data_IF_680148681378
#
_entry.id   IF_680148681378
#
_cell.length_a   1.000
_cell.length_b   1.000
_cell.length_c   1.000
_cell.angle_alpha   90.00
_cell.angle_beta   90.00
_cell.angle_gamma   90.00
#
_symmetry.space_group_name_H-M   'P 1'
#
loop_
_entity.id
_entity.type
_entity.pdbx_description
1 polymer ?
#
# COMPACT_ATOMS: atom_id res chain seq x y z
N UNK A 1 15.46 -3.57 -31.12
CA UNK A 1 14.95 -3.38 -32.18
C UNK A 1 14.86 -1.30 -32.18
N UNK A 2 13.01 -1.35 -31.14
CA UNK A 2 12.99 0.19 -30.93
C UNK A 2 13.83 0.71 -30.47
N UNK A 3 14.64 0.79 -29.38
CA UNK A 3 15.19 1.44 -28.85
C UNK A 3 16.85 1.37 -29.77
N UNK A 4 16.65 0.90 -30.61
CA UNK A 4 18.15 1.49 -31.77
C UNK A 4 17.49 2.23 -32.78
N UNK A 5 16.32 2.09 -33.50
CA UNK A 5 15.35 2.81 -34.12
C UNK A 5 15.15 3.91 -33.55
N UNK A 6 15.06 4.20 -32.07
CA UNK A 6 14.71 5.65 -31.54
C UNK A 6 15.85 6.96 -30.93
N UNK A 7 17.18 6.06 -31.44
CA UNK A 7 18.31 6.94 -31.61
C UNK A 7 18.73 7.52 -32.63
N UNK A 8 17.81 7.12 -33.75
CA UNK A 8 18.04 7.51 -35.31
C UNK A 8 16.66 8.31 -35.69
N UNK A 9 15.71 8.04 -35.41
CA UNK A 9 14.28 8.81 -36.15
C UNK A 9 13.56 9.37 -34.28
N UNK A 10 12.91 10.20 -34.99
CA UNK A 10 11.61 10.67 -34.82
C UNK A 10 10.61 10.17 -34.48
N UNK A 11 10.09 9.57 -33.09
CA UNK A 11 8.86 8.87 -33.03
C UNK A 11 7.93 9.28 -32.90
N UNK A 12 6.15 9.60 -33.65
CA UNK A 12 5.40 9.83 -32.87
C UNK A 12 4.60 8.81 -32.72
N UNK A 13 4.08 8.98 -31.44
CA UNK A 13 2.92 8.76 -30.75
C UNK A 13 1.62 9.22 -31.03
N UNK A 14 0.37 8.74 -31.43
CA UNK A 14 -1.45 8.54 -31.37
C UNK A 14 -1.52 8.08 -30.97
N UNK A 15 -2.32 8.11 -29.26
CA UNK A 15 -3.24 8.01 -28.62
C UNK A 15 -4.81 8.24 -28.61
N UNK A 16 -5.47 7.79 -29.10
CA UNK A 16 -7.32 8.21 -28.87
C UNK A 16 -7.76 7.31 -28.11
N UNK A 17 -8.15 8.76 -27.15
CA UNK A 17 -8.79 8.15 -26.00
C UNK A 17 -10.51 8.73 -25.59
N UNK A 18 -11.50 8.81 -25.15
CA UNK A 18 -12.23 8.90 -24.52
C UNK A 18 -12.33 9.05 -23.00
N UNK A 19 -13.00 10.30 -22.45
CA UNK A 19 -13.12 10.01 -21.27
C UNK A 19 -14.24 10.22 -21.26
N UNK A 20 -14.94 9.14 -20.61
CA UNK A 20 -16.15 9.08 -19.92
C UNK A 20 -16.59 9.12 -18.70
N UNK A 21 -17.55 9.97 -18.00
CA UNK A 21 -18.22 9.95 -16.72
C UNK A 21 -17.98 8.82 -16.25
N UNK A 22 -17.56 8.48 -15.00
CA UNK A 22 -18.00 6.80 -13.99
C UNK A 22 -17.46 6.89 -12.65
N UNK A 23 -18.53 6.09 -12.03
CA UNK A 23 -18.10 6.18 -10.82
C UNK A 23 -17.66 5.22 -10.04
N UNK A 24 -16.72 5.25 -9.48
CA UNK A 24 -15.91 3.94 -8.53
C UNK A 24 -15.77 4.51 -7.09
N UNK A 25 -15.71 3.00 -6.20
CA UNK A 25 -16.08 3.26 -4.83
C UNK A 25 -14.94 2.93 -3.79
N UNK A 26 -14.70 3.54 -2.75
CA UNK A 26 -13.63 3.22 -1.64
C UNK A 26 -14.22 1.81 -0.96
N UNK A 27 -13.86 0.82 -0.37
CA UNK A 27 -14.08 0.45 0.68
C UNK A 27 -13.95 0.72 1.86
N UNK A 28 -14.22 1.58 2.58
CA UNK A 28 -14.05 1.75 4.19
C UNK A 28 -14.67 0.56 5.28
N UNK A 29 -13.86 0.38 6.04
CA UNK A 29 -13.93 -0.32 7.71
C UNK A 29 -13.52 0.12 8.75
N UNK A 30 -14.63 0.55 9.76
CA UNK A 30 -13.89 1.57 10.64
C UNK A 30 -14.52 0.19 12.33
N UNK A 31 -13.23 -0.22 12.89
CA UNK A 31 -13.29 -0.53 14.04
C UNK A 31 -12.83 0.30 15.21
N UNK A 32 -13.77 0.54 15.74
CA UNK A 32 -13.82 1.79 16.73
C UNK A 32 -12.72 1.30 18.48
N UNK A 33 -11.66 1.60 18.62
CA UNK A 33 -11.17 1.54 19.96
C UNK A 33 -11.30 1.41 21.04
N UNK A 34 -10.96 1.38 21.66
CA UNK A 34 -11.46 1.64 23.28
C UNK A 34 -10.55 2.99 23.93
N UNK A 35 -10.08 3.48 23.63
CA UNK A 35 -9.57 5.06 23.88
C UNK A 35 -9.28 5.66 22.79
N UNK A 36 -10.19 6.85 22.15
CA UNK A 36 -10.59 7.49 21.27
C UNK A 36 -9.58 8.52 21.49
N UNK A 37 -8.94 8.87 22.31
CA UNK A 37 -7.46 10.16 22.23
C UNK A 37 -6.57 9.85 21.76
N UNK A 38 -6.32 8.44 21.67
CA UNK A 38 -4.82 8.22 20.30
C UNK A 38 -5.31 8.41 19.48
N UNK A 39 -4.10 8.43 18.64
CA UNK A 39 -3.90 8.87 17.54
C UNK A 39 -4.65 7.16 16.60
N UNK A 40 -5.57 7.88 15.37
CA UNK A 40 -5.92 6.74 14.63
C UNK A 40 -4.50 5.96 13.99
N UNK A 41 -4.97 4.61 14.08
CA UNK A 41 -4.13 3.50 12.50
C UNK A 41 -4.93 3.73 11.59
N UNK A 42 -4.59 4.26 10.05
CA UNK A 42 -5.49 3.70 9.04
C UNK A 42 -4.26 3.05 8.11
N UNK A 43 -5.17 1.40 7.85
CA UNK A 43 -4.91 0.22 6.86
C UNK A 43 -5.14 0.70 5.67
N UNK A 44 -4.28 1.15 4.46
CA UNK A 44 -4.98 1.59 3.32
C UNK A 44 -4.39 0.48 2.22
N UNK A 45 -4.75 -0.04 0.82
CA UNK A 45 -4.55 -0.34 -0.52
C UNK A 45 -4.98 0.33 -1.25
N UNK A 46 -4.22 0.25 -3.06
CA UNK A 46 -5.20 0.36 -3.78
C UNK A 46 -5.71 -0.89 -4.17
N UNK A 47 -6.96 -0.80 -4.90
CA UNK A 47 -7.84 -2.10 -5.12
C UNK A 47 -8.10 -1.65 -6.87
N UNK A 48 -7.82 -0.74 -7.57
CA UNK A 48 -7.96 -0.50 -8.89
C UNK A 48 -6.56 -0.68 -9.65
N UNK A 49 -6.67 -1.07 -11.24
CA UNK A 49 -6.09 -1.97 -11.87
C UNK A 49 -5.74 -1.49 -13.31
N UNK A 50 -4.94 -1.30 -14.27
CA UNK A 50 -4.93 -1.46 -15.54
C UNK A 50 -5.58 -2.64 -16.29
N UNK A 51 -5.16 -3.72 -15.60
CA UNK A 51 -5.58 -5.10 -16.09
C UNK A 51 -5.98 -5.62 -15.12
N UNK A 52 -5.63 -7.04 -14.75
CA UNK A 52 -6.14 -8.15 -13.73
C UNK A 52 -4.94 -8.04 -12.65
N UNK A 53 -4.17 -7.57 -12.89
CA UNK A 53 -3.32 -7.25 -12.07
C UNK A 53 -2.79 -7.93 -10.79
N UNK A 54 -2.89 -9.66 -10.74
CA UNK A 54 -3.17 -10.38 -9.82
C UNK A 54 -1.89 -9.64 -8.68
N UNK A 55 -0.54 -10.01 -9.00
CA UNK A 55 0.53 -9.97 -8.01
C UNK A 55 0.38 -8.42 -7.81
N UNK A 56 0.01 -7.38 -8.84
CA UNK A 56 0.17 -6.21 -8.42
C UNK A 56 -0.23 -5.64 -7.34
N UNK A 57 -1.93 -5.94 -7.42
CA UNK A 57 -2.70 -5.90 -6.33
C UNK A 57 -3.31 -6.52 -5.22
N UNK A 58 -3.50 -7.75 -5.74
CA UNK A 58 -3.77 -9.42 -5.03
C UNK A 58 -2.95 -9.18 -3.70
N UNK A 59 -1.69 -8.97 -3.59
CA UNK A 59 -0.88 -9.24 -2.35
C UNK A 59 -1.34 -7.97 -0.85
N UNK A 60 -1.36 -7.15 -1.91
CA UNK A 60 -1.68 -5.83 -0.75
C UNK A 60 -2.92 -6.14 -0.42
N UNK A 61 -4.04 -6.48 -1.28
CA UNK A 61 -5.64 -6.54 -0.51
C UNK A 61 -5.56 -7.95 0.24
N UNK A 62 -4.61 -8.89 -0.12
CA UNK A 62 -4.88 -10.08 1.13
C UNK A 62 -4.01 -9.75 2.40
N UNK A 63 -3.22 -8.66 2.77
CA UNK A 63 -2.64 -8.03 3.62
C UNK A 63 -3.38 -7.24 4.42
N UNK A 64 -4.09 -6.35 3.74
CA UNK A 64 -5.39 -5.79 4.44
C UNK A 64 -6.43 -6.48 4.70
N UNK A 65 -6.66 -7.72 4.24
CA UNK A 65 -7.96 -8.59 4.38
C UNK A 65 -7.43 -9.27 6.12
N UNK A 66 -6.15 -9.31 5.92
CA UNK A 66 -5.71 -10.70 6.97
C UNK A 66 -5.72 -9.55 8.43
N UNK A 67 -5.42 -8.14 8.41
CA UNK A 67 -4.96 -7.30 8.95
C UNK A 67 -6.55 -6.71 10.01
N UNK A 68 -7.38 -6.99 8.46
CA UNK A 68 -9.34 -6.18 9.48
C UNK A 68 -9.39 -7.98 10.35
N UNK A 69 -9.16 -8.67 9.67
CA UNK A 69 -9.67 -10.60 10.50
C UNK A 69 -8.80 -10.37 12.03
N UNK A 70 -7.51 -10.30 12.03
CA UNK A 70 -6.58 -9.88 13.09
C UNK A 70 -7.45 -8.88 14.19
N UNK A 71 -7.56 -7.95 14.03
CA UNK A 71 -8.62 -6.45 14.69
C UNK A 71 -10.20 -7.44 15.08
N UNK A 72 -10.37 -7.46 14.25
CA UNK A 72 -11.83 -8.31 14.19
C UNK A 72 -12.07 -9.20 16.10
N UNK A 73 -10.56 -10.35 15.45
CA UNK A 73 -10.30 -11.50 16.68
C UNK A 73 -10.07 -10.62 17.85
N UNK A 74 -9.30 -9.46 17.72
CA UNK A 74 -8.65 -9.03 18.89
C UNK A 74 -8.63 -7.22 18.75
N UNK A 75 -9.74 -6.65 19.52
CA UNK A 75 -10.37 -5.52 19.91
C UNK A 75 -9.46 -4.65 19.78
N UNK A 76 -8.87 -3.31 19.23
CA UNK A 76 -7.97 -2.73 19.07
C UNK A 76 -7.74 -1.30 20.36
N UNK A 77 -7.07 -0.80 20.81
CA UNK A 77 -6.80 0.29 21.99
C UNK A 77 -7.48 1.53 21.56
N UNK A 78 -6.75 1.61 19.70
CA UNK A 78 -6.74 2.72 19.22
C UNK A 78 -8.26 2.62 18.23
N UNK A 79 -8.73 3.36 17.46
CA UNK A 79 -9.72 3.68 16.52
C UNK A 79 -8.65 2.73 15.20
N UNK A 80 -8.98 1.91 14.34
CA UNK A 80 -8.50 1.52 13.08
C UNK A 80 -9.11 1.54 12.32
N UNK A 81 -9.12 2.51 10.69
CA UNK A 81 -9.88 2.71 10.20
C UNK A 81 -8.86 1.92 9.01
N UNK A 82 -9.89 0.66 8.07
CA UNK A 82 -9.00 0.52 6.58
C UNK A 82 -10.30 0.86 5.51
N UNK A 83 -8.86 1.52 4.64
CA UNK A 83 -9.46 1.45 2.89
C UNK A 83 -8.87 1.12 1.85
N UNK A 84 -9.46 0.51 1.03
CA UNK A 84 -9.11 -0.10 -0.32
C UNK A 84 -9.53 1.06 -1.08
N UNK A 85 -8.90 1.86 -2.13
CA UNK A 85 -8.55 2.76 -2.70
C UNK A 85 -8.88 2.43 -4.18
N UNK A 86 -9.95 3.04 -4.74
CA UNK A 86 -10.28 3.17 -6.35
C UNK A 86 -9.00 4.19 -6.60
N UNK A 87 -9.55 4.16 -8.47
CA UNK A 87 -8.91 5.39 -8.70
C UNK A 87 -7.24 5.97 -8.81
N UNK A 88 -6.29 4.86 -8.10
CA UNK A 88 -4.63 4.43 -8.28
C UNK A 88 -4.20 5.48 -9.33
N UNK A 89 -4.41 4.46 -10.33
CA UNK A 89 -4.02 5.10 -11.59
C UNK A 89 -4.03 6.20 -12.03
N UNK A 90 -5.32 6.85 -11.57
CA UNK A 90 -5.94 8.53 -12.19
C UNK A 90 -5.59 9.43 -10.95
N UNK A 91 -4.29 9.05 -10.64
CA UNK A 91 -3.62 10.00 -9.72
C UNK A 91 -4.07 10.14 -8.12
N UNK A 92 -4.18 8.85 -7.78
CA UNK A 92 -5.04 8.80 -6.25
C UNK A 92 -6.43 8.84 -5.91
N UNK A 93 -7.02 9.29 -6.92
CA UNK A 93 -8.19 9.97 -6.56
C UNK A 93 -9.04 9.43 -5.33
N UNK A 94 -9.01 8.24 -4.96
CA UNK A 94 -10.09 7.28 -3.69
C UNK A 94 -9.26 7.55 -2.16
N UNK A 95 -8.20 7.76 -2.50
CA UNK A 95 -7.01 8.13 -1.36
C UNK A 95 -7.60 9.89 -1.21
N UNK A 96 -7.55 10.50 -2.09
CA UNK A 96 -7.92 12.09 -2.41
C UNK A 96 -9.07 12.43 -1.35
N UNK A 97 -10.25 11.44 -2.11
CA UNK A 97 -11.33 11.28 -1.35
C UNK A 97 -11.96 10.56 0.31
N UNK A 98 -10.88 9.61 0.24
CA UNK A 98 -10.55 9.58 1.69
C UNK A 98 -10.23 10.52 2.71
N UNK A 99 -9.05 11.29 2.38
CA UNK A 99 -8.56 12.17 2.97
C UNK A 99 -9.25 13.58 3.00
N UNK A 100 -10.19 14.25 2.07
CA UNK A 100 -10.93 15.31 2.22
C UNK A 100 -11.58 15.11 3.28
N UNK A 101 -12.15 13.92 3.61
CA UNK A 101 -13.31 13.93 4.44
C UNK A 101 -12.59 13.76 5.97
N UNK A 102 -11.26 13.52 5.92
CA UNK A 102 -10.60 13.73 7.42
C UNK A 102 -9.22 14.54 7.69
N UNK A 103 -9.91 16.10 7.15
CA UNK A 103 -8.45 16.68 6.90
C UNK A 103 -7.73 16.89 8.71
N UNK A 104 -6.21 16.62 7.94
CA UNK A 104 -5.59 16.67 8.84
C UNK A 104 -4.84 15.27 9.08
N UNK A 105 -5.54 14.36 9.04
CA UNK A 105 -5.05 12.59 9.47
C UNK A 105 -3.84 12.50 8.16
N UNK A 106 -3.31 13.24 7.58
CA UNK A 106 -2.34 13.02 7.24
C UNK A 106 -0.86 13.62 7.53
N UNK A 107 -1.50 14.55 8.06
CA UNK A 107 -0.43 15.75 8.86
C UNK A 107 0.68 14.29 10.11
N UNK A 108 1.39 15.43 11.00
CA UNK A 108 2.04 14.75 12.11
C UNK A 108 1.40 14.10 13.08
N UNK A 109 1.34 13.24 13.73
CA UNK A 109 0.45 12.78 14.80
C UNK A 109 0.04 13.73 15.89
N UNK A 110 1.45 14.81 16.05
CA UNK A 110 1.27 15.82 16.95
C UNK A 110 0.15 16.60 17.02
N UNK A 111 -0.56 16.92 15.47
CA UNK A 111 -1.20 17.78 14.73
C UNK A 111 -2.26 17.20 14.65
N UNK A 112 -2.60 15.93 15.23
CA UNK A 112 -3.83 15.05 15.02
C UNK A 112 -4.11 13.80 14.05
N UNK A 113 -2.72 14.16 13.31
CA UNK A 113 -2.74 12.81 12.14
C UNK A 113 -2.68 11.47 12.52
N UNK A 114 -3.19 10.74 11.46
CA UNK A 114 -3.33 9.76 11.71
C UNK A 114 -1.71 9.01 12.13
N UNK A 115 -1.52 7.26 11.92
CA UNK A 115 -0.87 6.47 11.62
C UNK A 115 -0.92 5.26 10.61
N UNK A 116 -0.29 5.66 9.15
CA UNK A 116 -0.43 5.05 8.22
C UNK A 116 0.19 3.50 8.07
N UNK A 117 -0.49 2.55 7.75
CA UNK A 117 -0.23 0.81 7.00
C UNK A 117 -0.82 1.20 5.83
N UNK A 118 0.21 1.04 4.89
CA UNK A 118 0.22 1.00 3.16
C UNK A 118 0.17 -0.40 2.58
N UNK A 119 -0.32 -1.23 2.44
CA UNK A 119 -0.19 -2.14 1.59
C UNK A 119 -0.35 -2.22 0.06
N UNK A 120 1.38 -1.73 -0.25
CA UNK A 120 1.09 -1.18 -1.50
C UNK A 120 1.23 -2.05 -3.28
N UNK A 121 1.81 -1.81 -3.88
CA UNK A 121 1.66 -2.86 -5.08
C UNK A 121 2.55 -4.04 -5.07
N UNK A 122 2.55 -5.13 -5.68
CA UNK A 122 3.45 -5.91 -6.01
C UNK A 122 4.08 -6.71 -5.15
N UNK A 123 3.18 -7.04 -3.64
CA UNK A 123 3.77 -7.99 -2.46
C UNK A 123 3.51 -9.41 -3.01
N UNK A 124 4.68 -10.23 -3.12
CA UNK A 124 4.56 -11.13 -3.47
C UNK A 124 4.51 -11.58 -4.94
N UNK A 125 4.74 -10.85 -5.48
CA UNK A 125 4.76 -11.33 -7.05
C UNK A 125 5.91 -12.47 -7.18
N UNK A 126 6.55 -13.41 -8.30
CA UNK A 126 6.96 -14.33 -8.65
C UNK A 126 8.38 -13.07 -9.16
N UNK A 127 9.53 -13.42 -8.56
CA UNK A 127 10.73 -13.00 -9.10
C UNK A 127 10.97 -11.58 -8.49
N UNK A 128 10.01 -11.03 -7.72
CA UNK A 128 9.80 -9.94 -6.83
C UNK A 128 10.59 -9.69 -5.93
N UNK A 129 10.51 -8.50 -5.22
CA UNK A 129 11.42 -8.16 -4.33
C UNK A 129 10.68 -7.24 -3.24
N UNK A 130 11.28 -7.38 -1.33
CA UNK A 130 9.92 -6.78 -1.11
C UNK A 130 10.63 -5.75 0.11
N UNK A 131 10.19 -4.46 -0.35
CA UNK A 131 10.97 -2.99 0.24
C UNK A 131 9.75 -2.47 1.43
N UNK A 132 10.50 -2.26 2.31
CA UNK A 132 10.02 -1.15 3.46
C UNK A 132 10.18 0.33 3.37
N UNK A 133 9.16 1.05 3.07
CA UNK A 133 9.04 2.36 2.75
C UNK A 133 8.66 3.38 4.46
N UNK A 134 9.55 4.02 5.08
CA UNK A 134 8.96 4.90 6.18
C UNK A 134 9.90 5.94 6.51
N UNK A 135 9.44 7.47 7.08
CA UNK A 135 10.30 7.99 7.47
C UNK A 135 10.56 8.07 8.83
N UNK A 136 10.18 7.23 9.48
CA UNK A 136 10.23 6.85 10.90
C UNK A 136 10.65 5.46 11.55
N UNK A 137 11.96 5.50 12.01
CA UNK A 137 13.21 4.22 12.38
C UNK A 137 12.34 3.69 12.94
N UNK A 138 11.79 3.69 14.20
CA UNK A 138 10.68 2.18 14.86
C UNK A 138 10.23 1.82 13.52
N UNK A 139 8.98 2.13 13.09
CA UNK A 139 8.46 1.95 12.28
C UNK A 139 9.47 0.80 11.25
N UNK A 140 10.18 1.21 10.95
CA UNK A 140 11.29 0.47 9.81
C UNK A 140 11.72 -0.94 10.53
N UNK A 141 12.16 -0.55 11.77
CA UNK A 141 13.09 -1.41 13.12
C UNK A 141 11.70 -2.45 12.98
N UNK A 142 10.69 -1.77 13.43
CA UNK A 142 9.26 -3.22 13.52
C UNK A 142 9.19 -3.83 12.57
N UNK A 143 8.82 -3.24 11.61
CA UNK A 143 8.36 -3.91 10.12
C UNK A 143 9.61 -5.16 9.71
N UNK A 144 11.16 -4.74 10.10
CA UNK A 144 12.36 -5.42 9.26
C UNK A 144 12.34 -6.85 10.23
N UNK A 145 12.03 -6.35 12.22
CA UNK A 145 11.91 -7.72 12.94
C UNK A 145 10.92 -8.85 12.52
N UNK A 146 9.46 -7.95 12.37
CA UNK A 146 7.87 -8.66 12.61
C UNK A 146 8.10 -9.99 11.03
N UNK A 147 8.96 -9.41 9.26
CA UNK A 147 8.88 -9.67 8.32
C UNK A 147 10.16 -11.14 8.49
N UNK A 148 11.21 -11.29 9.03
CA UNK A 148 12.10 -11.77 9.49
C UNK A 148 11.98 -12.58 10.34
N UNK A 149 10.96 -12.56 11.08
CA UNK A 149 10.19 -13.47 12.14
C UNK A 149 9.22 -14.45 11.18
N UNK A 150 8.80 -13.88 10.47
CA UNK A 150 8.07 -14.41 9.51
C UNK A 150 8.78 -15.51 8.19
N UNK A 151 9.96 -15.19 8.45
CA UNK A 151 11.09 -16.33 7.14
C UNK A 151 10.68 -15.25 5.93
N UNK A 152 10.58 -13.98 5.51
CA UNK A 152 9.81 -12.99 4.62
C UNK A 152 11.30 -11.97 5.43
N UNK A 153 12.31 -12.32 5.17
CA UNK A 153 13.14 -10.72 5.67
C UNK A 153 12.82 -9.90 4.51
N UNK A 154 12.63 -8.32 4.45
CA UNK A 154 13.07 -7.50 3.28
C UNK A 154 14.22 -7.49 2.43
N UNK A 155 13.91 -7.40 1.25
CA UNK A 155 14.83 -7.12 0.24
C UNK A 155 15.87 -5.97 0.50
N UNK A 156 14.73 -5.01 0.54
CA UNK A 156 15.13 -3.57 0.73
C UNK A 156 14.49 -2.96 2.12
N UNK A 157 15.44 -1.92 2.43
CA UNK A 157 14.81 -0.94 3.59
C UNK A 157 15.37 0.62 2.89
N UNK A 158 14.31 1.70 2.15
CA UNK A 158 14.64 2.62 1.45
C UNK A 158 14.85 3.61 2.42
N UNK A 159 15.90 4.53 1.76
CA UNK A 159 16.30 5.78 2.78
C UNK A 159 15.29 6.40 3.24
N UNK A 160 15.18 6.92 4.44
CA UNK A 160 14.11 8.02 5.18
C UNK A 160 13.86 9.12 4.26
N UNK A 161 14.67 9.28 3.36
CA UNK A 161 14.88 10.33 2.49
C UNK A 161 14.03 10.41 1.34
N UNK A 162 13.50 9.17 0.88
CA UNK A 162 13.04 8.47 -0.39
C UNK A 162 11.68 8.58 0.05
N UNK A 163 11.04 9.98 -0.86
CA UNK A 163 9.87 10.18 -1.45
C UNK A 163 9.19 9.15 -2.00
N UNK A 164 7.83 7.91 -1.56
CA UNK A 164 7.06 7.26 -1.99
C UNK A 164 6.55 7.72 -2.91
N UNK A 165 6.67 6.52 -4.01
CA UNK A 165 5.66 6.86 -5.19
C UNK A 165 4.72 6.49 -5.74
N UNK A 166 4.23 6.03 -4.56
CA UNK A 166 2.55 5.33 -4.07
C UNK A 166 1.28 6.14 -3.58
N UNK A 167 0.71 6.06 -2.68
CA UNK A 167 -0.20 6.77 -2.23
C UNK A 167 0.26 7.10 -0.97
N UNK A 168 1.59 6.57 -0.22
CA UNK A 168 1.84 7.04 0.80
C UNK A 168 3.20 8.71 0.73
N UNK A 169 2.80 8.57 -0.58
CA UNK A 169 3.67 9.96 -1.57
C UNK A 169 2.97 10.99 -0.61
N UNK A 170 1.60 11.74 -0.49
CA UNK A 170 0.90 12.26 0.02
C UNK A 170 0.89 12.74 2.03
N UNK A 171 1.20 11.79 1.98
CA UNK A 171 1.29 11.18 3.59
C UNK A 171 3.20 11.83 4.06
N UNK A 172 3.72 11.27 3.56
CA UNK A 172 4.99 11.94 3.34
C UNK A 172 5.24 13.35 3.03
N UNK A 173 4.86 13.87 1.82
CA UNK A 173 5.27 15.43 2.22
C UNK A 173 4.02 16.00 3.05
N UNK A 174 2.99 15.84 3.31
CA UNK A 174 2.67 16.33 4.82
C UNK A 174 3.00 16.14 6.38
N UNK A 175 4.17 15.60 6.09
CA UNK A 175 4.90 15.17 7.55
C UNK A 175 4.44 13.91 8.26
N UNK A 176 3.52 13.01 7.73
CA UNK A 176 2.62 12.40 8.38
C UNK A 176 3.52 11.26 8.69
N UNK A 177 3.10 10.07 9.93
CA UNK A 177 3.99 8.84 10.19
C UNK A 177 2.93 7.74 9.62
N UNK A 178 3.98 7.16 8.56
CA UNK A 178 3.32 5.97 7.76
C UNK A 178 4.63 4.41 7.61
N UNK A 179 4.27 3.60 7.20
CA UNK A 179 5.05 2.10 6.97
C UNK A 179 4.44 1.71 5.40
N UNK A 180 4.91 1.59 4.52
CA UNK A 180 4.59 0.70 3.59
C UNK A 180 5.23 -0.35 3.33
N UNK A 181 4.51 -1.24 3.24
CA UNK A 181 5.53 -2.63 2.63
C UNK A 181 4.81 -2.54 0.84
N UNK A 182 5.89 -2.72 0.12
CA UNK A 182 5.61 -2.40 -1.63
C UNK A 182 6.86 -3.60 -1.99
N UNK A 183 6.11 -4.19 -3.20
CA UNK A 183 7.10 -5.14 -3.63
C UNK A 183 7.45 -4.34 -4.97
N UNK A 184 8.52 -5.47 -5.95
CA UNK A 184 8.71 -5.38 -7.89
C UNK A 184 8.23 -6.51 -8.03
N UNK A 185 8.15 -6.41 -9.29
CA UNK A 185 7.14 -7.01 -9.88
C UNK A 185 7.28 -6.54 -11.62
N UNK A 186 8.29 -8.07 -12.07
CA UNK A 186 9.08 -8.42 -13.80
C UNK A 186 7.51 -7.91 -14.66
N UNK A 187 6.39 -7.89 -14.51
CA UNK A 187 5.38 -7.85 -15.06
C UNK A 187 4.25 -6.85 -14.72
N UNK A 188 5.08 -5.45 -14.00
CA UNK A 188 4.42 -4.24 -13.60
C UNK A 188 3.54 -4.43 -14.34
N UNK A 189 2.47 -3.49 -14.72
CA UNK A 189 1.20 -2.68 -15.90
C UNK A 189 1.84 -3.81 -17.10
N UNK A 190 1.72 -4.82 -16.65
CA UNK A 190 1.63 -5.82 -17.84
C UNK A 190 0.34 -6.46 -17.79
N UNK A 191 -0.25 -7.12 -19.22
CA UNK A 191 -1.45 -7.87 -19.09
C UNK A 191 -1.47 -9.38 -18.63
N UNK A 192 0.25 -9.34 -18.32
CA UNK A 192 0.51 -10.80 -18.42
C UNK A 192 0.72 -11.20 -16.49
N UNK A 193 0.13 -10.52 -15.99
CA UNK A 193 0.06 -10.14 -14.63
C UNK A 193 -0.99 -10.99 -13.87
N UNK A 194 -1.41 -12.19 -14.22
CA UNK A 194 -2.22 -13.33 -14.06
C UNK A 194 -1.76 -14.29 -13.10
N UNK A 195 -2.92 -14.90 -12.49
CA UNK A 195 -3.43 -16.01 -11.54
C UNK A 195 -2.99 -17.38 -12.69
N UNK A 196 -2.53 -18.15 -12.13
CA UNK A 196 -1.30 -18.67 -10.82
C UNK A 196 0.05 -17.70 -10.87
N UNK A 197 0.52 -17.78 -12.30
CA UNK A 197 1.80 -17.81 -12.72
C UNK A 197 2.52 -16.58 -12.10
N UNK A 198 1.77 -15.27 -11.90
CA UNK A 198 2.50 -14.05 -11.32
C UNK A 198 2.52 -14.01 -9.96
N UNK A 199 1.87 -14.85 -9.17
CA UNK A 199 1.99 -14.35 -7.34
C UNK A 199 3.03 -16.01 -6.89
N UNK A 200 3.81 -15.51 -5.73
CA UNK A 200 3.81 -16.51 -5.18
C UNK A 200 2.84 -16.04 -3.64
N UNK A 201 2.16 -17.28 -3.60
CA UNK A 201 1.21 -17.46 -2.53
C UNK A 201 1.86 -17.68 -1.21
N UNK A 202 3.44 -18.51 -1.38
CA UNK A 202 3.85 -18.53 0.22
C UNK A 202 4.43 -16.86 0.83
N UNK A 203 5.06 -16.53 -0.49
CA UNK A 203 5.43 -15.10 0.52
C UNK A 203 4.18 -14.42 0.59
N UNK A 204 3.17 -14.37 -0.17
CA UNK A 204 2.15 -13.53 0.45
C UNK A 204 1.42 -13.66 1.42
N UNK A 205 1.30 -14.90 1.63
CA UNK A 205 0.81 -15.75 3.28
C UNK A 205 1.89 -15.46 4.15
N UNK A 206 2.83 -15.17 3.69
CA UNK A 206 4.15 -14.35 5.14
C UNK A 206 3.94 -13.39 5.31
N UNK A 207 3.86 -12.25 4.49
CA UNK A 207 3.57 -10.88 4.38
C UNK A 207 2.14 -10.64 5.39
N UNK A 208 1.10 -11.21 4.52
CA UNK A 208 0.24 -10.95 5.39
C UNK A 208 -0.13 -11.54 6.53
N UNK A 209 0.68 -12.47 7.31
CA UNK A 209 0.61 -12.74 8.80
C UNK A 209 1.31 -11.70 9.66
N UNK A 210 2.29 -11.00 8.58
CA UNK A 210 2.86 -9.87 9.21
C UNK A 210 2.20 -8.86 9.37
N UNK A 211 2.10 -8.35 8.31
CA UNK A 211 0.80 -7.27 8.03
C UNK A 211 -0.10 -7.43 9.16
N UNK A 212 -0.82 -8.34 9.45
CA UNK A 212 -1.65 -8.52 10.61
C UNK A 212 -1.34 -8.20 11.99
N UNK A 213 -0.21 -8.86 12.28
CA UNK A 213 0.81 -8.55 13.71
C UNK A 213 1.35 -7.17 13.42
N UNK A 214 1.53 -6.50 12.42
CA UNK A 214 2.10 -5.12 12.59
C UNK A 214 1.05 -4.55 13.18
N UNK A 215 -0.35 -4.41 12.44
CA UNK A 215 -1.52 -3.90 12.79
C UNK A 215 -2.03 -3.67 13.95
N UNK A 216 -1.91 -4.74 14.73
CA UNK A 216 -2.05 -5.22 16.24
C UNK A 216 -1.39 -4.59 17.10
N UNK A 217 0.17 -4.48 16.34
CA UNK A 217 1.07 -3.80 17.53
C UNK A 217 0.70 -2.60 17.71
N UNK A 218 0.99 -1.84 16.48
CA UNK A 218 0.23 -0.21 16.40
C UNK A 218 -1.10 -0.02 17.23
N UNK A 219 -1.78 -0.89 17.71
CA UNK A 219 -2.98 -0.18 18.19
C UNK A 219 -3.01 -0.19 19.14
N UNK A 220 -1.57 -1.31 20.27
CA UNK A 220 -2.07 -0.89 21.65
C UNK A 220 -1.08 -0.23 22.13
#
# INVERSE_FOLDING_TARGET
MLAAAARRAAARLVVLNRRTPNYARNVVVVISGQDRAGAPVVAMTPRSSWWQSTAERGGGLVCWLESLRALIASPPRYDVVFTANSGHELGHLGLDDFVSRRPGWERRVAEGGAIWVHYGANIGAVGGELSIQSASDDLRALAAAELTRAGQAPDHIAPKTLVPSGETRDIHRAGGRYLTLVGSNPLFHLPQDRWPHAVDTGAVARVAATAARLVVRLTR
#
